data_IF_420796556107
#
_entry.id   IF_420796556107
#
_cell.length_a   1.000
_cell.length_b   1.000
_cell.length_c   1.000
_cell.angle_alpha   90.00
_cell.angle_beta   90.00
_cell.angle_gamma   90.00
#
_symmetry.space_group_name_H-M   'P 1'
#
loop_
_entity.id
_entity.type
_entity.pdbx_description
1 polymer ?
#
# COMPACT_ATOMS: atom_id res chain seq x y z
N UNK A 1 12.35 9.70 -6.17
CA UNK A 1 11.39 8.81 -5.49
C UNK A 1 10.25 8.53 -6.04
N UNK A 2 10.01 7.20 -6.04
CA UNK A 2 8.54 6.53 -6.74
C UNK A 2 7.71 6.08 -5.06
N UNK A 3 6.62 6.61 -4.93
CA UNK A 3 5.69 5.82 -3.70
C UNK A 3 4.92 4.94 -4.25
N UNK A 4 5.13 4.00 -3.39
CA UNK A 4 4.57 2.70 -3.71
C UNK A 4 3.11 2.46 -2.51
N UNK A 5 2.16 2.50 -3.24
CA UNK A 5 0.51 1.99 -2.19
C UNK A 5 -0.11 0.36 -2.66
N UNK A 6 0.56 -0.11 -1.59
CA UNK A 6 -0.50 -1.54 -1.96
C UNK A 6 -1.62 -1.52 -0.55
N UNK A 7 -2.56 -2.17 -1.65
CA UNK A 7 -4.18 -1.38 -0.86
C UNK A 7 -4.81 -0.58 -1.27
N UNK A 8 -5.79 -0.07 -2.31
CA UNK A 8 -6.44 1.17 -2.58
C UNK A 8 -7.86 1.20 -2.24
N UNK A 9 -7.90 0.95 -1.11
CA UNK A 9 -8.88 1.00 0.06
C UNK A 9 -8.85 2.11 -0.10
N UNK A 10 -10.38 2.97 0.83
CA UNK A 10 -10.71 3.73 1.12
C UNK A 10 -9.22 5.34 1.63
N UNK A 11 -8.49 4.31 2.48
CA UNK A 11 -7.13 5.06 3.33
C UNK A 11 -6.39 5.19 2.02
N UNK A 12 -6.29 4.19 1.56
CA UNK A 12 -4.56 4.03 0.42
C UNK A 12 -5.26 4.67 -0.74
N UNK A 13 -6.23 5.05 -1.17
CA UNK A 13 -6.17 6.23 -2.44
C UNK A 13 -6.50 7.47 -2.41
N UNK A 14 -6.84 7.75 -1.05
CA UNK A 14 -6.53 9.13 0.15
C UNK A 14 -5.21 9.49 -0.37
N UNK A 15 -4.65 8.81 0.25
CA UNK A 15 -3.21 8.88 0.75
C UNK A 15 -2.35 8.69 -0.80
N UNK A 16 -2.43 8.14 -1.64
CA UNK A 16 -1.70 8.26 -2.92
C UNK A 16 -2.37 9.45 -3.30
N UNK A 17 -3.16 9.56 -3.47
CA UNK A 17 -3.51 11.19 -4.49
C UNK A 17 -3.23 12.19 -3.44
N UNK A 18 -3.02 11.98 -2.20
CA UNK A 18 -2.41 13.23 -1.49
C UNK A 18 -0.57 13.33 -1.90
N UNK A 19 -0.25 12.15 -1.83
CA UNK A 19 1.62 11.95 -2.67
C UNK A 19 1.26 12.45 -4.22
N UNK A 20 0.42 12.17 -5.02
CA UNK A 20 0.27 12.64 -6.50
C UNK A 20 0.58 14.13 -6.01
N UNK A 21 -0.33 14.46 -5.68
CA UNK A 21 -0.63 15.96 -5.62
C UNK A 21 0.56 17.08 -4.95
N UNK A 22 1.49 16.08 -4.00
CA UNK A 22 2.41 16.38 -3.73
C UNK A 22 3.57 16.36 -4.55
N UNK A 23 3.18 16.28 -5.99
CA UNK A 23 4.49 15.80 -7.10
C UNK A 23 5.31 14.45 -6.82
N UNK A 24 4.85 13.57 -6.27
CA UNK A 24 5.29 12.47 -6.01
C UNK A 24 5.15 11.52 -7.57
N UNK A 25 6.02 10.74 -8.17
CA UNK A 25 5.49 9.25 -8.95
C UNK A 25 4.71 8.31 -7.97
N UNK A 26 3.62 8.08 -8.02
CA UNK A 26 2.90 6.96 -7.20
C UNK A 26 2.14 5.36 -8.14
N UNK A 27 2.77 4.46 -7.41
CA UNK A 27 1.90 3.32 -8.13
C UNK A 27 1.21 2.58 -7.36
N UNK A 28 0.25 2.89 -7.30
CA UNK A 28 -0.78 1.94 -6.68
C UNK A 28 -1.57 0.57 -6.85
N UNK A 29 -1.53 -0.40 -6.46
CA UNK A 29 -1.69 -1.76 -6.00
C UNK A 29 -3.31 -1.74 -5.62
N UNK A 30 -4.45 -3.03 -5.65
CA UNK A 30 -5.42 -3.12 -5.40
C UNK A 30 -5.77 -4.71 -6.46
N UNK A 31 -6.35 -5.56 -5.33
CA UNK A 31 -6.73 -6.78 -5.76
C UNK A 31 -8.07 -7.17 -6.91
N UNK A 32 -8.91 -5.80 -6.52
CA UNK A 32 -9.64 -5.85 -7.23
C UNK A 32 -9.44 -4.75 -8.59
N UNK A 33 -9.93 -5.72 -9.96
CA UNK A 33 -9.57 -5.73 -11.21
C UNK A 33 -10.55 -4.58 -11.38
N UNK A 34 -11.47 -4.73 -11.20
CA UNK A 34 -13.01 -3.70 -12.14
C UNK A 34 -12.69 -2.46 -11.11
N UNK A 35 -12.66 -2.29 -10.00
CA UNK A 35 -11.44 -0.62 -9.28
C UNK A 35 -10.32 -0.55 -10.13
N UNK A 36 -9.42 -1.23 -10.51
CA UNK A 36 -8.20 -0.68 -10.54
C UNK A 36 -8.78 -0.06 -12.29
N UNK A 37 -9.06 -1.22 -12.70
CA UNK A 37 -9.94 -0.03 -13.96
C UNK A 37 -10.10 1.01 -14.10
N UNK A 38 -10.88 1.11 -12.86
CA UNK A 38 -11.87 2.35 -12.62
C UNK A 38 -10.77 3.88 -12.08
N UNK A 39 -9.83 3.41 -11.45
CA UNK A 39 -8.63 4.22 -11.09
C UNK A 39 -7.96 4.65 -12.35
N UNK A 40 -7.50 3.74 -13.09
CA UNK A 40 -6.91 4.09 -14.88
C UNK A 40 -7.60 4.63 -15.47
N UNK A 41 -8.78 4.80 -15.56
CA UNK A 41 -9.93 5.49 -16.47
C UNK A 41 -10.32 6.90 -15.67
N UNK A 42 -9.92 6.60 -14.20
CA UNK A 42 -10.87 8.20 -13.68
C UNK A 42 -12.20 8.27 -12.81
N UNK A 43 -12.61 6.53 -13.22
CA UNK A 43 -13.94 6.42 -13.30
C UNK A 43 -14.69 5.80 -11.87
N UNK A 44 -13.79 5.97 -10.86
CA UNK A 44 -14.60 5.03 -9.32
C UNK A 44 -15.37 6.09 -9.05
N UNK A 45 -16.24 5.10 -8.40
CA UNK A 45 -17.66 5.62 -7.53
C UNK A 45 -17.31 5.54 -6.07
N UNK A 46 -16.65 6.86 -5.52
CA UNK A 46 -16.71 6.98 -4.11
C UNK A 46 -17.50 8.24 -3.00
N UNK A 47 -17.56 7.54 -1.96
CA UNK A 47 -18.59 8.57 -0.80
C UNK A 47 -16.65 9.22 -0.07
N UNK A 48 -15.80 9.33 -0.44
CA UNK A 48 -14.80 10.04 0.22
C UNK A 48 -14.54 11.47 -0.85
N UNK A 49 -14.56 12.85 0.25
CA UNK A 49 -14.78 13.83 -0.34
C UNK A 49 -13.41 14.20 -1.08
N UNK A 50 -13.34 14.78 -2.02
CA UNK A 50 -12.11 15.42 -2.54
C UNK A 50 -11.65 13.80 -3.81
N UNK A 51 -11.95 12.76 -3.34
CA UNK A 51 -11.18 11.90 -4.06
C UNK A 51 -11.37 11.93 -5.74
N UNK A 52 -12.50 12.08 -5.88
CA UNK A 52 -13.19 12.41 -7.07
C UNK A 52 -12.21 13.36 -8.17
N UNK A 53 -12.31 14.63 -7.80
CA UNK A 53 -11.98 15.94 -8.06
C UNK A 53 -9.57 15.59 -8.14
N UNK A 54 -9.24 15.30 -6.80
CA UNK A 54 -8.29 14.60 -7.17
C UNK A 54 -8.00 13.39 -8.06
N UNK A 55 -8.70 12.67 -8.44
CA UNK A 55 -8.42 12.18 -9.25
C UNK A 55 -8.18 12.17 -10.07
N UNK A 56 -9.33 13.16 -10.98
CA UNK A 56 -9.59 13.50 -12.12
C UNK A 56 -8.28 14.35 -12.72
N UNK A 57 -7.55 15.54 -11.41
CA UNK A 57 -6.43 16.10 -11.66
C UNK A 57 -5.10 15.09 -11.81
N UNK A 58 -5.46 13.82 -11.06
CA UNK A 58 -3.55 13.36 -11.13
C UNK A 58 -3.06 12.86 -12.53
N UNK A 59 -2.04 13.06 -12.36
CA UNK A 59 -0.86 13.25 -13.49
C UNK A 59 0.40 12.20 -13.24
N UNK A 60 0.54 11.76 -12.16
CA UNK A 60 1.45 11.15 -11.95
C UNK A 60 0.95 9.65 -10.84
N UNK A 61 -0.11 9.24 -10.86
CA UNK A 61 -0.74 8.11 -10.06
C UNK A 61 -0.95 7.33 -11.44
N UNK A 62 -0.41 5.57 -10.95
CA UNK A 62 -0.87 4.50 -11.88
C UNK A 62 -1.42 3.57 -10.91
N UNK A 63 -2.22 2.72 -11.62
CA UNK A 63 -2.79 1.80 -10.89
C UNK A 63 -2.80 0.55 -11.39
N UNK A 64 -2.62 -0.57 -10.57
CA UNK A 64 -1.69 -2.02 -11.11
C UNK A 64 -2.86 -3.26 -10.16
N UNK A 65 -3.07 -4.36 -10.43
CA UNK A 65 -3.42 -5.60 -9.65
C UNK A 65 -2.32 -6.38 -9.25
N UNK A 66 -1.09 -5.83 -9.30
CA UNK A 66 -0.01 -6.42 -9.00
C UNK A 66 1.02 -5.99 -7.93
N UNK A 67 0.93 -6.62 -7.08
CA UNK A 67 1.95 -6.05 -5.43
C UNK A 67 3.51 -5.66 -6.48
N UNK A 68 3.44 -7.21 -7.13
CA UNK A 68 5.36 -7.04 -7.72
C UNK A 68 5.77 -5.93 -8.53
N UNK A 69 4.56 -5.46 -9.59
CA UNK A 69 5.20 -3.91 -9.71
C UNK A 69 4.87 -2.97 -9.17
N UNK A 70 4.55 -3.06 -8.24
CA UNK A 70 4.79 -1.95 -6.80
C UNK A 70 5.87 -1.97 -6.72
N UNK A 71 6.50 -3.36 -5.67
CA UNK A 71 7.73 -3.59 -5.29
C UNK A 71 8.69 -3.37 -5.87
N UNK A 72 8.84 -3.62 -7.60
CA UNK A 72 9.79 -3.37 -8.39
C UNK A 72 9.79 -1.88 -8.65
N UNK A 73 8.87 -0.86 -8.80
CA UNK A 73 9.04 0.50 -9.48
C UNK A 73 9.20 1.34 -8.02
N UNK A 74 9.09 0.78 -7.22
CA UNK A 74 8.86 2.45 -6.15
C UNK A 74 10.18 2.03 -4.81
N UNK A 75 10.41 2.93 -4.42
CA UNK A 75 11.39 3.19 -3.30
C UNK A 75 10.71 3.20 -1.85
N UNK A 76 9.72 3.18 -1.66
CA UNK A 76 8.84 3.32 -0.37
C UNK A 76 7.84 3.04 -0.74
N UNK A 77 7.24 1.48 -0.10
CA UNK A 77 6.34 1.30 -0.16
C UNK A 77 5.48 0.94 1.21
N UNK A 78 3.83 2.11 1.15
CA UNK A 78 3.25 1.61 2.30
C UNK A 78 2.05 0.49 1.63
N UNK A 79 2.10 -0.82 2.61
CA UNK A 79 1.21 -1.54 2.98
C UNK A 79 0.11 -0.69 3.91
N UNK A 80 -1.51 -0.44 3.03
CA UNK A 80 -2.91 0.07 3.73
C UNK A 80 -3.78 -1.05 3.13
N UNK A 81 -3.43 -2.62 3.54
CA UNK A 81 -4.63 -3.75 3.56
C UNK A 81 -5.22 -3.84 4.52
N UNK A 82 -6.18 -4.28 4.49
CA UNK A 82 -7.19 -4.73 5.57
C UNK A 82 -6.83 -5.80 6.13
N UNK A 83 -7.11 -5.58 8.06
CA UNK A 83 -6.60 -5.77 8.69
C UNK A 83 -7.51 -6.23 10.21
N UNK A 84 -8.68 -6.98 9.99
CA UNK A 84 -10.06 -7.04 10.97
C UNK A 84 -9.54 -7.44 11.98
N UNK A 85 -10.28 -6.92 13.29
CA UNK A 85 -10.21 -7.67 14.27
C UNK A 85 -10.69 -9.04 14.31
N UNK A 86 -10.18 -10.03 14.79
CA UNK A 86 -10.28 -11.18 15.54
C UNK A 86 -11.54 -11.64 16.68
N UNK A 87 -12.05 -12.44 17.14
CA UNK A 87 -13.21 -12.69 18.43
C UNK A 87 -12.22 -12.50 19.46
N UNK A 88 -11.37 -12.90 19.68
CA UNK A 88 -9.96 -12.39 20.53
C UNK A 88 -9.55 -11.39 20.73
N UNK A 89 -9.96 -10.72 20.15
CA UNK A 89 -9.52 -9.19 19.78
C UNK A 89 -7.82 -8.54 19.12
N UNK A 90 -7.48 -9.72 18.42
CA UNK A 90 -6.04 -9.37 17.75
C UNK A 90 -6.82 -9.25 16.40
N UNK A 91 -5.85 -8.82 15.90
CA UNK A 91 -5.78 -8.54 14.03
C UNK A 91 -5.41 -9.52 13.55
N UNK A 92 -6.09 -9.61 11.97
CA UNK A 92 -5.82 -10.48 11.41
C UNK A 92 -4.81 -9.98 10.44
N UNK A 93 -3.68 -10.27 10.45
CA UNK A 93 -2.49 -9.58 9.82
C UNK A 93 -2.10 -10.45 8.56
N UNK A 94 -3.07 -11.79 8.09
CA UNK A 94 -2.64 -12.16 6.43
C UNK A 94 -2.56 -11.34 5.74
N UNK A 95 -2.68 -10.16 5.32
CA UNK A 95 -2.91 -9.62 3.80
C UNK A 95 -1.75 -9.29 4.14
N UNK A 96 -0.80 -8.40 5.17
CA UNK A 96 -0.28 -8.05 5.71
C UNK A 96 1.37 -9.07 5.11
N UNK A 97 0.95 -10.32 5.97
CA UNK A 97 1.96 -11.28 5.56
C UNK A 97 2.31 -11.55 3.62
N UNK A 98 1.08 -11.84 3.19
CA UNK A 98 0.96 -12.01 1.87
C UNK A 98 1.69 -10.71 1.35
N UNK A 99 1.82 -9.65 1.64
CA UNK A 99 3.21 -8.26 1.38
C UNK A 99 4.11 -8.84 1.30
N UNK A 100 4.66 -9.32 2.65
CA UNK A 100 5.85 -9.53 2.75
C UNK A 100 6.23 -11.04 1.67
N UNK A 101 5.84 -11.67 2.09
CA UNK A 101 5.92 -13.03 0.61
C UNK A 101 5.66 -11.97 -0.49
N UNK A 102 5.31 -11.32 -1.08
CA UNK A 102 5.69 -10.94 -2.47
C UNK A 102 6.85 -9.95 -2.31
N UNK A 103 7.39 -9.13 -1.58
CA UNK A 103 8.76 -9.06 -1.21
C UNK A 103 9.90 -10.05 -1.47
N UNK A 104 9.60 -10.96 -0.81
CA UNK A 104 10.75 -12.29 -0.43
C UNK A 104 10.63 -13.02 -2.50
N UNK A 105 9.41 -12.89 -3.08
CA UNK A 105 9.19 -13.16 -4.28
C UNK A 105 9.77 -12.56 -5.19
N UNK A 106 10.42 -11.33 -5.19
CA UNK A 106 10.63 -10.52 -6.02
C UNK A 106 11.91 -10.98 -6.51
N UNK A 107 12.00 -10.44 -7.91
CA UNK A 107 12.70 -11.02 -9.14
C UNK A 107 14.48 -9.89 -9.20
N UNK A 108 14.03 -8.74 -8.51
CA UNK A 108 14.98 -7.65 -8.19
C UNK A 108 15.72 -7.74 -6.67
N UNK A 109 16.60 -6.79 -6.79
CA UNK A 109 17.71 -6.16 -5.23
C UNK A 109 16.36 -5.48 -4.73
N UNK A 110 16.27 -5.85 -3.88
CA UNK A 110 15.23 -5.01 -2.74
C UNK A 110 16.28 -3.84 -1.58
N UNK A 111 17.26 -4.41 -1.76
CA UNK A 111 18.56 -3.38 -0.71
C UNK A 111 17.93 -1.69 -0.90
N UNK A 112 17.62 -1.58 -0.02
CA UNK A 112 17.29 0.11 -0.02
C UNK A 112 16.25 0.59 -0.15
N UNK A 113 15.18 -0.27 -0.46
CA UNK A 113 13.51 0.13 -0.35
C UNK A 113 12.89 0.07 0.85
N UNK A 114 11.90 0.57 1.21
CA UNK A 114 11.42 0.74 2.89
C UNK A 114 10.05 0.10 3.02
N UNK A 115 9.49 -0.67 3.43
CA UNK A 115 8.23 -1.17 3.79
C UNK A 115 7.63 -0.55 4.64
N UNK A 116 6.66 0.52 4.43
CA UNK A 116 5.56 1.33 5.80
C UNK A 116 4.86 0.17 5.87
N UNK A 117 4.31 -0.48 7.40
CA UNK A 117 2.82 -0.65 7.76
C UNK A 117 2.61 0.49 8.21
N UNK A 118 1.34 0.86 7.06
CA UNK A 118 0.50 2.45 7.70
C UNK A 118 -1.22 1.47 8.30
N UNK A 119 -0.91 -0.04 8.27
CA UNK A 119 -2.87 -0.89 8.56
C UNK A 119 -2.03 -1.08 10.09
N UNK A 120 -3.14 -1.29 10.96
CA UNK A 120 -3.07 -1.94 12.56
C UNK A 120 -2.22 -3.17 12.46
N UNK A 121 -1.82 -3.84 13.41
CA UNK A 121 -1.04 -4.69 13.56
C UNK A 121 -1.32 -5.20 14.98
N UNK A 122 -0.68 -6.83 15.40
CA UNK A 122 -0.84 -6.68 16.82
C UNK A 122 0.73 -6.48 17.10
N UNK A 123 1.23 -5.79 18.63
CA UNK A 123 2.39 -5.95 18.97
C UNK A 123 3.39 -7.04 18.61
N UNK A 124 4.51 -6.61 17.88
CA UNK A 124 5.51 -7.90 17.97
C UNK A 124 5.36 -8.24 16.31
N UNK A 125 4.38 -7.87 15.47
CA UNK A 125 4.04 -8.19 14.25
C UNK A 125 5.19 -7.50 13.10
N UNK A 126 5.19 -6.55 13.32
CA UNK A 126 6.41 -5.41 12.43
C UNK A 126 7.63 -5.83 12.85
N UNK A 127 8.07 -6.51 13.94
CA UNK A 127 9.56 -6.79 13.99
C UNK A 127 9.84 -8.52 13.51
N UNK A 128 8.54 -9.43 13.44
CA UNK A 128 8.82 -10.18 12.39
C UNK A 128 9.09 -10.01 11.26
N UNK A 129 7.57 -9.01 10.53
CA UNK A 129 8.15 -8.79 9.27
C UNK A 129 9.41 -8.48 8.92
N UNK A 130 10.38 -7.39 10.12
CA UNK A 130 11.06 -6.89 9.47
C UNK A 130 12.58 -8.11 9.39
N UNK A 131 12.26 -9.03 10.65
CA UNK A 131 13.07 -10.13 10.54
C UNK A 131 13.21 -10.93 9.21
N UNK A 132 12.09 -10.96 8.73
CA UNK A 132 11.63 -12.33 7.42
C UNK A 132 12.55 -11.06 6.12
N UNK A 133 12.41 -9.41 6.09
CA UNK A 133 13.24 -9.07 4.83
C UNK A 133 14.10 -8.27 4.99
N UNK A 134 14.93 -8.60 6.29
CA UNK A 134 16.38 -8.22 6.68
C UNK A 134 17.21 -8.81 5.55
N UNK A 135 17.42 -10.06 5.03
CA UNK A 135 17.82 -10.36 4.27
C UNK A 135 18.04 -10.11 2.58
N UNK A 136 16.99 -9.90 2.50
CA UNK A 136 16.89 -8.81 1.35
C UNK A 136 16.86 -7.25 1.13
N UNK A 137 17.59 -6.48 2.70
CA UNK A 137 17.93 -5.53 2.82
C UNK A 137 16.61 -4.42 2.14
N UNK A 138 16.01 -4.89 2.96
CA UNK A 138 14.59 -3.88 2.75
C UNK A 138 14.40 -3.61 4.33
N UNK A 139 14.37 -2.07 4.28
CA UNK A 139 13.92 -1.34 6.46
C UNK A 139 12.32 -1.36 6.26
N UNK A 140 12.00 -1.97 7.23
CA UNK A 140 10.26 -1.90 7.94
C UNK A 140 10.04 -0.60 8.73
N UNK A 141 9.35 -0.18 8.52
CA UNK A 141 9.04 0.59 9.44
C UNK A 141 7.29 1.00 10.02
N UNK A 142 6.95 0.79 11.21
CA UNK A 142 5.39 0.76 11.53
C UNK A 142 4.89 2.35 11.69
N UNK A 143 3.67 2.86 10.72
CA UNK A 143 3.42 4.31 10.89
C UNK A 143 1.97 3.81 10.66
N UNK A 144 1.07 3.64 11.53
CA UNK A 144 -0.25 2.69 11.32
C UNK A 144 -1.09 4.60 11.25
N UNK A 145 -1.93 4.32 10.16
CA UNK A 145 -3.04 5.63 9.51
C UNK A 145 -4.57 5.15 10.40
N UNK A 146 -5.08 6.09 10.92
CA UNK A 146 -6.60 6.18 11.22
C UNK A 146 -7.68 7.13 10.44
N UNK A 147 -8.58 6.35 10.29
CA UNK A 147 -9.51 7.21 9.49
C UNK A 147 -11.13 7.30 10.88
N UNK A 148 -11.38 8.41 11.20
CA UNK A 148 -11.87 9.21 12.22
C UNK A 148 -13.29 9.16 11.87
N UNK A 149 -14.44 8.41 11.34
CA UNK A 149 -15.65 8.30 11.20
C UNK A 149 -16.77 9.21 11.79
#
# INVERSE_FOLDING_TARGET
>A
MKIGVIGAGRLGICFALLCDQAGYEVVVSDCREDYVKGLQNHTIETNEPEVQRMLLESTNLTATTSNQEVIEACDIIYTLVATSSLADGSYDVSSVWQVVDDFKNSSLKLNGKTLVVGCTTNPGDCEKFAEQLDYFGVEVFYNPEFIAQ
#
